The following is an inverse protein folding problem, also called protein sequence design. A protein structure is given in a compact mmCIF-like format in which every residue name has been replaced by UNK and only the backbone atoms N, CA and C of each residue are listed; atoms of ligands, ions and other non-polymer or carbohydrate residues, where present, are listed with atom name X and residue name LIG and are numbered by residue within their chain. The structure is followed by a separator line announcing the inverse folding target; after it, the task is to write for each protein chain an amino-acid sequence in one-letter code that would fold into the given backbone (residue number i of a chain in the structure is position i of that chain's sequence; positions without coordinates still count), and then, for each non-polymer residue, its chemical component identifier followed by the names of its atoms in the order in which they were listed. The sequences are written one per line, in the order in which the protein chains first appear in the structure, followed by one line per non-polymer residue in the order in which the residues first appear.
data_IF_804982649313
#
_entry.id   IF_804982649313
#
_cell.length_a   1.000
_cell.length_b   1.000
_cell.length_c   1.000
_cell.angle_alpha   90.00
_cell.angle_beta   90.00
_cell.angle_gamma   90.00
#
_symmetry.space_group_name_H-M   'P 1'
#
loop_
_entity.id
_entity.type
_entity.pdbx_description
1 polymer ?
#
# COMPACT_ATOMS: atom_id res chain seq x y z
N UNK A 1 -11.81 -8.08 -24.99
CA UNK A 1 -12.01 -7.29 -23.57
C UNK A 1 -11.20 -5.93 -24.22
N UNK A 2 -11.24 -5.16 -24.36
CA UNK A 2 -10.64 -3.58 -24.20
C UNK A 2 -9.88 -3.52 -22.74
N UNK A 3 -8.66 -3.71 -22.14
CA UNK A 3 -7.89 -3.41 -21.57
C UNK A 3 -8.25 -2.05 -21.32
N UNK A 4 -8.33 -1.25 -20.12
CA UNK A 4 -8.49 0.21 -19.76
C UNK A 4 -7.04 0.63 -19.52
N UNK A 5 -6.98 1.89 -20.38
CA UNK A 5 -5.76 2.19 -20.20
C UNK A 5 -5.26 2.86 -18.30
N UNK A 6 -4.32 2.23 -17.08
CA UNK A 6 -4.06 2.54 -16.26
C UNK A 6 -4.06 3.74 -15.92
N UNK A 7 -5.03 4.55 -15.16
CA UNK A 7 -4.79 6.01 -15.02
C UNK A 7 -3.73 6.30 -14.18
N UNK A 8 -2.52 6.88 -14.95
CA UNK A 8 -1.50 7.30 -14.18
C UNK A 8 -1.79 8.27 -13.45
N UNK A 9 -1.46 8.40 -12.18
CA UNK A 9 -1.71 10.36 -11.17
C UNK A 9 -0.30 10.39 -11.00
N UNK A 10 -0.04 11.50 -11.69
CA UNK A 10 1.14 12.35 -11.34
C UNK A 10 1.17 13.33 -10.19
N UNK A 11 2.22 13.21 -9.44
CA UNK A 11 2.61 14.19 -8.35
C UNK A 11 3.48 14.61 -8.45
N UNK A 12 3.76 15.92 -8.28
CA UNK A 12 5.33 16.82 -7.96
C UNK A 12 5.83 16.55 -6.66
N UNK A 13 6.93 16.03 -6.56
CA UNK A 13 7.52 15.51 -5.07
C UNK A 13 9.33 16.45 -5.07
N UNK A 14 9.41 17.42 -4.13
CA UNK A 14 10.26 17.77 -3.57
C UNK A 14 11.15 16.95 -3.10
N UNK A 15 12.47 16.77 -3.78
CA UNK A 15 14.15 16.04 -3.13
C UNK A 15 14.72 17.05 -2.93
N UNK A 16 15.50 16.91 -1.60
CA UNK A 16 17.28 17.70 -1.44
C UNK A 16 18.02 17.22 -2.57
N UNK A 17 19.24 17.97 -2.78
CA UNK A 17 20.08 17.54 -3.74
C UNK A 17 20.73 16.34 -3.33
N UNK A 18 21.08 16.33 -2.37
CA UNK A 18 21.82 14.47 -2.08
C UNK A 18 20.68 13.27 -2.12
N UNK A 19 20.03 13.10 -2.15
CA UNK A 19 18.79 12.65 -2.29
C UNK A 19 18.69 12.02 -3.81
N UNK A 20 18.30 13.37 -4.45
CA UNK A 20 18.50 13.37 -5.94
C UNK A 20 19.68 12.59 -6.48
N UNK A 21 20.99 13.20 -5.95
CA UNK A 21 22.11 12.40 -6.89
C UNK A 21 22.61 11.04 -6.21
N UNK A 22 21.95 10.10 -4.98
CA UNK A 22 21.84 9.51 -4.36
C UNK A 22 21.04 8.42 -5.38
N UNK A 23 20.09 8.73 -5.61
CA UNK A 23 18.65 8.28 -6.36
C UNK A 23 19.21 7.94 -8.21
N UNK A 24 19.87 9.22 -8.89
CA UNK A 24 20.29 8.88 -9.78
C UNK A 24 21.39 8.03 -9.66
N UNK A 25 22.29 7.82 -9.41
CA UNK A 25 23.67 6.90 -8.96
C UNK A 25 22.69 5.44 -9.06
N UNK A 26 22.02 5.58 -8.22
CA UNK A 26 21.40 4.23 -7.96
C UNK A 26 20.04 3.45 -8.94
N UNK A 27 19.46 4.30 -9.71
CA UNK A 27 19.00 4.21 -11.29
C UNK A 27 20.40 3.26 -11.96
N UNK A 28 21.91 4.11 -12.34
CA UNK A 28 22.46 4.04 -12.85
C UNK A 28 22.94 2.65 -12.65
N UNK A 29 23.41 2.28 -11.50
CA UNK A 29 23.96 1.12 -11.02
C UNK A 29 23.10 -0.21 -10.92
N UNK A 30 21.99 0.13 -10.58
CA UNK A 30 20.84 -0.92 -11.06
C UNK A 30 20.14 -1.20 -12.76
N UNK A 31 20.32 -0.49 -12.92
CA UNK A 31 19.76 -0.07 -14.65
C UNK A 31 18.19 -0.03 -14.38
N UNK A 32 17.88 0.57 -13.53
CA UNK A 32 16.27 0.48 -13.24
C UNK A 32 16.30 2.07 -13.62
N UNK A 33 14.57 2.08 -14.21
CA UNK A 33 14.05 3.68 -14.47
C UNK A 33 13.51 4.11 -12.53
N UNK A 34 13.55 5.41 -12.95
CA UNK A 34 12.70 5.88 -11.62
C UNK A 34 12.09 5.73 -11.15
N UNK A 35 10.74 5.05 -12.22
CA UNK A 35 9.71 4.82 -12.04
C UNK A 35 9.34 3.37 -11.21
N UNK A 36 10.42 2.72 -11.49
CA UNK A 36 10.67 0.54 -10.79
C UNK A 36 10.83 1.33 -9.61
N UNK A 37 11.78 2.26 -9.64
CA UNK A 37 12.50 2.10 -7.70
C UNK A 37 11.39 3.31 -7.25
N UNK A 38 10.63 3.91 -7.84
CA UNK A 38 9.83 4.25 -6.49
C UNK A 38 8.12 3.28 -6.44
N UNK A 39 8.03 2.49 -7.50
CA UNK A 39 6.93 1.29 -7.73
C UNK A 39 7.48 0.43 -6.60
N UNK A 40 8.76 0.36 -6.12
CA UNK A 40 9.04 -0.87 -5.31
C UNK A 40 9.42 -0.10 -4.00
N UNK A 41 9.94 1.28 -3.49
CA UNK A 41 9.61 1.36 -2.26
C UNK A 41 8.27 1.93 -1.97
N UNK A 42 6.99 2.43 -3.06
CA UNK A 42 5.62 2.41 -2.66
C UNK A 42 5.17 1.29 -2.15
N UNK A 43 5.70 -0.38 -2.74
CA UNK A 43 5.25 -1.27 -2.21
C UNK A 43 5.49 -1.87 -1.10
N UNK A 44 6.49 -2.02 -0.70
CA UNK A 44 7.71 -1.62 0.53
C UNK A 44 6.60 -0.62 2.10
N UNK A 45 7.10 0.34 1.36
CA UNK A 45 6.22 1.27 2.44
C UNK A 45 4.53 0.81 2.65
N UNK A 46 4.03 0.43 1.56
CA UNK A 46 2.44 0.37 1.92
C UNK A 46 2.13 -0.93 2.93
N UNK A 47 3.10 -1.93 2.13
CA UNK A 47 3.09 -3.01 3.22
C UNK A 47 3.80 -2.74 4.60
N UNK A 48 4.50 -2.28 5.11
CA UNK A 48 4.96 -1.96 5.92
C UNK A 48 3.49 -1.27 6.91
N UNK A 49 2.74 -0.61 6.50
CA UNK A 49 1.14 -0.15 7.19
C UNK A 49 0.54 -0.71 6.88
N UNK A 50 0.10 -2.03 6.38
CA UNK A 50 -0.65 -2.64 6.37
C UNK A 50 -1.61 -2.27 4.88
N UNK A 51 -0.90 -1.80 4.07
CA UNK A 51 -2.27 -1.40 3.01
C UNK A 51 -2.19 -2.32 2.17
N UNK A 52 -2.76 -2.78 1.34
CA UNK A 52 -2.66 -3.08 0.03
C UNK A 52 -2.04 -2.93 -0.91
N UNK A 53 -0.90 -3.43 -1.49
CA UNK A 53 0.08 -2.71 -3.19
C UNK A 53 -0.82 -2.80 -3.91
N UNK A 54 -1.55 -3.76 -3.79
CA UNK A 54 -1.87 -4.15 -5.52
C UNK A 54 -3.88 -4.59 -5.55
N UNK A 55 -4.46 -4.31 -6.71
CA UNK A 55 -5.56 -4.83 -6.43
C UNK A 55 -5.87 -6.37 -5.85
N UNK A 56 -5.27 -7.09 -6.37
CA UNK A 56 -5.13 -8.51 -5.96
C UNK A 56 -5.26 -8.54 -4.51
N UNK A 57 -4.43 -8.17 -3.95
CA UNK A 57 -3.79 -7.94 -2.32
C UNK A 57 -5.20 -7.30 -1.55
N UNK A 58 -6.14 -6.15 -2.18
CA UNK A 58 -6.97 -5.73 -1.76
C UNK A 58 -8.00 -6.44 -1.93
N UNK A 59 -8.65 -7.05 -2.65
CA UNK A 59 -9.20 -8.20 -2.86
C UNK A 59 -9.26 -9.03 -1.74
N UNK A 60 -7.64 -9.63 -1.59
CA UNK A 60 -8.11 -10.59 -0.52
C UNK A 60 -8.38 -10.30 0.85
N UNK A 61 -7.72 -8.87 0.77
CA UNK A 61 -8.25 -7.81 1.85
C UNK A 61 -9.88 -8.01 2.32
N UNK A 62 -10.45 -7.70 1.19
CA UNK A 62 -11.86 -7.23 1.46
C UNK A 62 -12.70 -8.27 1.79
N UNK A 63 -12.37 -9.88 0.82
CA UNK A 63 -12.60 -10.99 1.33
C UNK A 63 -12.59 -11.49 2.40
N UNK A 64 -11.42 -11.40 3.06
CA UNK A 64 -11.30 -11.75 4.74
C UNK A 64 -11.98 -10.60 5.53
N UNK A 65 -12.18 -9.47 5.29
CA UNK A 65 -13.15 -8.94 5.83
C UNK A 65 -14.47 -9.48 6.24
N UNK A 66 -14.78 -9.71 5.08
CA UNK A 66 -16.01 -10.13 4.83
C UNK A 66 -16.47 -11.40 5.27
N UNK A 67 -15.08 -12.72 5.85
CA UNK A 67 -15.35 -13.50 6.34
C UNK A 67 -15.04 -13.45 7.82
N UNK A 68 -14.96 -12.57 8.32
CA UNK A 68 -15.42 -12.54 10.29
C UNK A 68 -16.43 -12.02 10.20
N UNK A 69 -17.51 -13.39 10.67
CA UNK A 69 -18.69 -13.05 11.45
C UNK A 69 -18.01 -13.19 12.93
N UNK A 70 -18.21 -11.73 13.12
CA UNK A 70 -18.64 -12.10 14.95
C UNK A 70 -17.26 -11.22 16.27
N UNK A 71 -16.68 -10.10 15.65
CA UNK A 71 -15.97 -9.42 16.54
C UNK A 71 -16.82 -7.99 17.13
N UNK A 72 -18.40 -8.03 16.83
CA UNK A 72 -19.23 -7.27 17.80
C UNK A 72 -20.48 -8.09 18.70
N UNK A 73 -20.21 -8.44 19.65
CA UNK A 73 -20.87 -8.91 20.74
C UNK A 73 -19.99 -9.52 22.19
N UNK A 74 -19.22 -8.53 23.18
CA UNK A 74 -18.98 -8.70 23.99
C UNK A 74 -18.84 -7.49 24.62
N UNK A 75 -19.99 -6.89 24.82
CA UNK A 75 -20.28 -6.01 26.59
C UNK A 75 -21.68 -6.03 26.52
N UNK A 76 -22.11 -6.95 27.24
CA UNK A 76 -23.83 -6.94 28.06
C UNK A 76 -23.52 -8.22 28.88
N UNK A 77 -22.82 -8.42 29.02
CA UNK A 77 -23.16 -9.12 30.46
C UNK A 77 -22.35 -8.96 32.31
N UNK A 78 -23.26 -7.57 32.87
CA UNK A 78 -22.50 -7.05 33.65
C UNK A 78 -23.43 -6.24 34.71
N UNK A 79 -24.08 -6.61 35.68
CA UNK A 79 -25.08 -6.06 37.09
C UNK A 79 -26.31 -6.16 36.87
N UNK A 80 -26.84 -6.92 36.98
CA UNK A 80 -28.33 -6.95 38.15
C UNK A 80 -28.45 -8.20 39.35
N UNK A 81 -27.18 -7.29 40.60
CA UNK A 81 -27.81 -8.11 41.77
C UNK A 81 -28.18 -7.08 42.39
N UNK A 82 -29.76 -7.11 42.55
CA UNK A 82 -30.32 -6.56 44.09
C UNK A 82 -31.63 -7.01 43.98
#
# INVERSE_FOLDING_TARGET
MAQKPTEARRKLVEFDAETWQALDLLTRDSMKTFQELADEAFRDLLRKYGRPSDLKAALRQSVRSSATPGAASQKRSGGRHR
#
